data_IF_909767253237
#
_entry.id   IF_909767253237
#
_cell.length_a   1.000
_cell.length_b   1.000
_cell.length_c   1.000
_cell.angle_alpha   90.00
_cell.angle_beta   90.00
_cell.angle_gamma   90.00
#
_symmetry.space_group_name_H-M   'P 1'
#
loop_
_entity.id
_entity.type
_entity.pdbx_description
1 polymer ?
#
# COMPACT_ATOMS: atom_id res chain seq x y z
N UNK A 1 -2.67 -29.86 8.32
CA UNK A 1 -2.63 -28.90 7.07
C UNK A 1 -2.89 -28.72 5.58
N UNK A 2 -3.79 -27.77 5.02
CA UNK A 2 -4.48 -28.07 4.09
C UNK A 2 -3.83 -27.28 3.10
N UNK A 3 -2.88 -28.14 2.08
CA UNK A 3 -2.98 -27.77 0.72
C UNK A 3 -3.01 -26.46 0.05
N UNK A 4 -1.98 -25.91 0.77
CA UNK A 4 -2.03 -24.15 -0.51
C UNK A 4 -0.73 -24.25 -1.23
N UNK A 5 0.06 -25.32 -2.16
CA UNK A 5 0.26 -26.07 -2.79
C UNK A 5 -0.35 -25.34 -4.48
N UNK A 6 -1.92 -25.33 -4.18
CA UNK A 6 -2.75 -25.80 -5.30
C UNK A 6 -3.44 -24.76 -5.28
N UNK A 7 -3.47 -23.60 -4.45
CA UNK A 7 -3.78 -21.89 -5.05
C UNK A 7 -2.97 -21.14 -5.85
N UNK A 8 -1.52 -20.87 -5.35
CA UNK A 8 -0.95 -20.11 -6.32
C UNK A 8 -0.37 -20.69 -7.63
N UNK A 9 -0.56 -21.98 -8.22
CA UNK A 9 -0.63 -22.45 -9.34
C UNK A 9 -1.72 -22.10 -10.26
N UNK A 10 -2.74 -21.68 -9.56
CA UNK A 10 -4.59 -21.39 -10.39
C UNK A 10 -4.29 -19.83 -10.95
N UNK A 11 -3.53 -19.05 -10.75
CA UNK A 11 -3.44 -17.50 -10.32
C UNK A 11 -2.98 -16.94 -11.58
N UNK A 12 -1.57 -17.53 -11.77
CA UNK A 12 -0.86 -17.41 -13.18
C UNK A 12 -1.28 -17.96 -14.27
N UNK A 13 -1.75 -19.48 -14.10
CA UNK A 13 -2.53 -20.08 -15.15
C UNK A 13 -3.85 -19.37 -15.16
N UNK A 14 -4.75 -19.19 -14.31
CA UNK A 14 -5.88 -18.19 -14.54
C UNK A 14 -5.34 -17.10 -15.68
N UNK A 15 -4.67 -16.18 -15.39
CA UNK A 15 -4.48 -15.11 -16.59
C UNK A 15 -3.77 -15.61 -17.57
N UNK A 16 -3.02 -16.53 -17.57
CA UNK A 16 -2.66 -16.89 -18.91
C UNK A 16 -3.92 -17.73 -20.01
N UNK A 17 -4.53 -18.41 -18.95
CA UNK A 17 -5.36 -19.53 -19.57
C UNK A 17 -6.40 -17.87 -19.90
N UNK A 18 -7.07 -16.85 -19.41
CA UNK A 18 -7.87 -15.98 -19.70
C UNK A 18 -7.35 -14.89 -21.26
N UNK A 19 -5.96 -14.94 -21.38
CA UNK A 19 -5.76 -14.52 -22.77
C UNK A 19 -5.57 -15.41 -23.25
N UNK A 20 -5.42 -16.71 -23.50
CA UNK A 20 -5.42 -17.55 -24.62
C UNK A 20 -6.77 -18.24 -24.82
N UNK A 21 -8.04 -17.52 -23.94
CA UNK A 21 -9.52 -18.17 -24.06
C UNK A 21 -10.06 -17.01 -25.30
N UNK A 22 -9.31 -15.59 -24.68
CA UNK A 22 -10.11 -14.77 -25.62
C UNK A 22 -9.26 -14.92 -27.05
N UNK A 23 -8.13 -15.75 -27.37
CA UNK A 23 -7.22 -15.74 -28.46
C UNK A 23 -8.24 -16.99 -29.54
N UNK A 24 -8.13 -18.40 -28.36
CA UNK A 24 -8.86 -19.13 -29.04
C UNK A 24 -10.14 -19.07 -29.50
N UNK A 25 -11.26 -18.39 -28.77
CA UNK A 25 -12.36 -17.93 -28.49
C UNK A 25 -12.48 -17.24 -30.39
N UNK A 26 -11.81 -16.25 -31.13
CA UNK A 26 -11.36 -15.47 -31.85
C UNK A 26 -10.63 -16.32 -33.11
N UNK A 27 -10.31 -17.40 -33.16
CA UNK A 27 -9.55 -18.35 -33.30
C UNK A 27 -11.23 -19.23 -33.91
N UNK A 28 -11.28 -20.02 -33.19
CA UNK A 28 -13.05 -21.01 -33.13
C UNK A 28 -13.79 -20.30 -34.06
N UNK A 29 -14.09 -18.90 -33.59
CA UNK A 29 -15.24 -17.98 -34.34
C UNK A 29 -14.70 -17.64 -35.68
N UNK A 30 -13.49 -17.62 -36.23
CA UNK A 30 -12.68 -17.27 -37.42
C UNK A 30 -12.86 -18.35 -38.21
N UNK A 31 -12.79 -19.74 -37.96
CA UNK A 31 -12.86 -21.06 -38.44
C UNK A 31 -14.28 -21.11 -38.67
N UNK A 32 -14.90 -21.14 -37.67
CA UNK A 32 -16.70 -21.37 -38.13
C UNK A 32 -16.86 -20.50 -38.54
N UNK A 33 -16.66 -19.04 -39.63
CA UNK A 33 -16.97 -18.38 -40.20
C UNK A 33 -16.49 -18.67 -41.50
N UNK A 34 -15.70 -19.37 -41.48
CA UNK A 34 -14.32 -19.96 -42.70
C UNK A 34 -15.07 -20.80 -43.37
N UNK A 35 -15.50 -22.05 -42.26
CA UNK A 35 -15.90 -23.40 -42.45
C UNK A 35 -17.92 -22.73 -43.31
N UNK A 36 -18.14 -21.59 -42.83
CA UNK A 36 -19.70 -21.64 -43.53
C UNK A 36 -19.57 -20.56 -45.12
N UNK A 37 -18.15 -20.19 -44.93
CA UNK A 37 -17.97 -19.85 -46.61
C UNK A 37 -17.86 -20.50 -47.32
N UNK A 38 -16.78 -21.28 -46.77
CA UNK A 38 -16.53 -22.11 -48.17
C UNK A 38 -17.67 -23.16 -48.38
N UNK A 39 -18.63 -23.67 -47.36
CA UNK A 39 -19.50 -24.11 -47.79
C UNK A 39 -20.65 -23.72 -48.54
N UNK A 40 -20.46 -22.16 -48.80
CA UNK A 40 -21.65 -21.62 -49.47
C UNK A 40 -21.54 -21.46 -50.86
N UNK A 41 -22.72 -21.78 -51.35
CA UNK A 41 -22.90 -22.21 -53.10
C UNK A 41 -22.56 -23.83 -53.36
N UNK A 42 -22.17 -24.47 -52.32
CA UNK A 42 -22.51 -25.85 -52.48
C UNK A 42 -23.44 -26.68 -52.06
N UNK A 43 -23.96 -27.88 -53.10
CA UNK A 43 -24.73 -28.54 -52.62
C UNK A 43 -24.37 -29.70 -52.15
N UNK A 44 -24.92 -30.52 -51.55
CA UNK A 44 -24.92 -32.14 -50.83
C UNK A 44 -24.36 -32.30 -49.38
N UNK A 45 -24.98 -33.42 -48.97
CA UNK A 45 -25.18 -33.49 -47.48
C UNK A 45 -23.51 -33.06 -47.08
N UNK A 46 -22.80 -33.09 -47.34
CA UNK A 46 -21.29 -32.76 -46.44
C UNK A 46 -21.06 -31.42 -46.40
N UNK A 47 -21.67 -30.72 -47.33
CA UNK A 47 -21.46 -29.07 -47.25
C UNK A 47 -22.72 -28.44 -46.51
N UNK A 48 -23.79 -28.75 -46.38
CA UNK A 48 -25.19 -28.63 -45.73
C UNK A 48 -24.46 -29.11 -43.95
N UNK A 49 -23.95 -29.96 -43.57
CA UNK A 49 -23.33 -30.48 -42.34
C UNK A 49 -22.48 -29.47 -42.38
N UNK A 50 -21.49 -29.01 -42.80
CA UNK A 50 -19.99 -28.24 -42.81
C UNK A 50 -20.55 -26.59 -42.46
N UNK A 51 -21.86 -26.57 -43.36
CA UNK A 51 -22.54 -25.07 -43.05
C UNK A 51 -23.17 -25.14 -41.39
N UNK A 52 -23.41 -25.87 -40.63
CA UNK A 52 -24.36 -26.14 -39.71
C UNK A 52 -22.88 -25.86 -38.47
N UNK A 53 -22.24 -26.82 -38.77
CA UNK A 53 -21.10 -26.49 -37.57
C UNK A 53 -20.65 -24.88 -37.87
N UNK A 54 -20.35 -25.02 -38.89
CA UNK A 54 -19.30 -23.49 -39.10
C UNK A 54 -20.52 -22.45 -38.31
N UNK A 55 -21.87 -22.55 -38.62
CA UNK A 55 -22.32 -21.24 -37.58
C UNK A 55 -22.59 -21.90 -36.29
N UNK A 56 -22.47 -22.93 -35.89
CA UNK A 56 -22.68 -23.38 -34.68
C UNK A 56 -21.35 -23.28 -33.92
N UNK A 57 -20.19 -23.04 -34.38
CA UNK A 57 -18.83 -22.36 -33.94
C UNK A 57 -18.75 -21.21 -33.82
N UNK A 58 -19.41 -20.15 -35.15
CA UNK A 58 -19.74 -18.98 -34.60
C UNK A 58 -20.13 -18.27 -33.52
N UNK A 59 -21.46 -19.05 -33.54
CA UNK A 59 -22.59 -18.38 -32.66
C UNK A 59 -22.27 -18.78 -31.40
N UNK A 60 -21.96 -20.23 -30.80
CA UNK A 60 -21.29 -20.85 -29.25
C UNK A 60 -20.09 -19.70 -28.29
N UNK A 61 -19.35 -18.95 -29.44
CA UNK A 61 -18.14 -18.44 -29.35
C UNK A 61 -18.65 -17.07 -29.23
N UNK A 62 -19.37 -16.63 -30.54
CA UNK A 62 -19.85 -14.92 -30.45
C UNK A 62 -20.92 -14.29 -29.18
N UNK A 63 -21.65 -15.17 -28.40
CA UNK A 63 -23.04 -15.31 -27.80
C UNK A 63 -22.17 -15.15 -26.37
N UNK A 64 -21.35 -16.04 -25.64
CA UNK A 64 -20.86 -15.82 -24.67
C UNK A 64 -19.50 -14.69 -24.30
N UNK A 65 -18.92 -14.09 -25.47
CA UNK A 65 -18.26 -13.50 -25.77
C UNK A 65 -19.05 -12.05 -25.57
N UNK A 66 -19.80 -12.06 -26.36
CA UNK A 66 -20.93 -10.58 -26.23
C UNK A 66 -21.67 -10.23 -24.87
N UNK A 67 -21.85 -11.02 -24.27
CA UNK A 67 -22.29 -11.21 -22.92
C UNK A 67 -21.55 -10.90 -21.82
N UNK A 68 -19.94 -11.90 -21.91
CA UNK A 68 -19.02 -11.03 -20.16
C UNK A 68 -18.59 -10.32 -21.16
N UNK A 69 -18.10 -9.35 -22.32
CA UNK A 69 -17.49 -8.55 -22.67
C UNK A 69 -18.20 -7.00 -22.94
N UNK A 70 -18.98 -7.63 -23.02
CA UNK A 70 -20.15 -6.02 -23.23
C UNK A 70 -21.03 -6.18 -21.99
N UNK A 71 -22.29 -7.13 -21.55
CA UNK A 71 -23.17 -7.01 -20.94
C UNK A 71 -22.93 -6.87 -19.76
N UNK A 72 -21.50 -7.94 -19.20
CA UNK A 72 -21.03 -8.24 -17.94
C UNK A 72 -20.03 -7.16 -17.39
N UNK A 73 -19.50 -6.33 -18.10
CA UNK A 73 -18.71 -5.39 -17.71
C UNK A 73 -19.48 -3.87 -17.56
N UNK A 74 -20.09 -3.81 -18.63
CA UNK A 74 -21.60 -2.76 -18.57
C UNK A 74 -22.17 -2.93 -17.38
N UNK A 75 -22.64 -3.73 -17.23
CA UNK A 75 -23.42 -4.28 -15.92
C UNK A 75 -22.75 -4.09 -14.62
N UNK A 76 -21.70 -4.27 -14.50
CA UNK A 76 -20.85 -4.20 -13.36
C UNK A 76 -19.46 -2.54 -13.27
N UNK A 77 -19.70 -1.82 -14.51
CA UNK A 77 -19.56 -0.65 -14.25
C UNK A 77 -20.59 -0.02 -13.66
N UNK A 78 -21.61 0.16 -14.18
CA UNK A 78 -23.14 0.42 -13.99
C UNK A 78 -23.10 -0.20 -12.09
N UNK A 79 -22.99 -1.05 -11.70
CA UNK A 79 -23.22 -1.35 -10.01
C UNK A 79 -22.01 -0.59 -9.86
N UNK A 80 -21.07 -0.43 -10.15
CA UNK A 80 -19.54 0.12 -9.46
C UNK A 80 -20.32 1.48 -9.07
N UNK A 81 -20.88 2.29 -10.33
CA UNK A 81 -21.40 3.85 -10.02
C UNK A 81 -22.27 4.03 -9.28
N UNK A 82 -23.58 2.88 -9.50
CA UNK A 82 -24.51 3.55 -8.20
C UNK A 82 -24.28 2.91 -6.77
N UNK A 83 -23.24 2.10 -6.71
CA UNK A 83 -22.64 1.85 -5.25
C UNK A 83 -21.58 3.12 -4.71
N UNK A 84 -20.92 4.20 -5.85
CA UNK A 84 -20.75 4.78 -5.23
C UNK A 84 -21.38 6.23 -4.96
N UNK A 85 -22.37 6.19 -6.22
CA UNK A 85 -23.14 7.23 -5.79
C UNK A 85 -24.37 6.65 -4.59
N UNK A 86 -24.49 5.53 -4.03
CA UNK A 86 -24.89 5.01 -3.13
C UNK A 86 -24.23 5.33 -1.33
N UNK A 87 -22.90 5.49 -1.81
CA UNK A 87 -22.29 5.45 -0.56
C UNK A 87 -21.47 6.78 -0.55
N UNK A 88 -21.54 7.76 -1.91
CA UNK A 88 -21.71 9.59 -1.42
C UNK A 88 -22.87 10.35 -0.82
N UNK A 89 -24.05 9.60 -1.58
CA UNK A 89 -25.07 9.76 -0.45
C UNK A 89 -25.27 9.76 0.76
N UNK A 90 -25.40 8.46 1.02
CA UNK A 90 -25.20 7.94 2.33
C UNK A 90 -24.04 8.28 3.87
N UNK A 91 -23.23 8.66 2.95
CA UNK A 91 -21.68 9.29 3.43
C UNK A 91 -20.48 9.97 2.81
N UNK A 92 -21.86 11.20 2.81
CA UNK A 92 -21.25 12.49 2.03
C UNK A 92 -19.70 13.25 2.31
N UNK A 93 -19.04 12.40 3.47
CA UNK A 93 -17.70 12.71 3.79
C UNK A 93 -16.94 11.64 3.86
N UNK A 94 -16.99 10.36 3.38
CA UNK A 94 -16.08 9.33 4.00
C UNK A 94 -15.10 8.97 3.39
N UNK A 95 -14.58 10.36 2.16
CA UNK A 95 -13.66 10.51 2.12
C UNK A 95 -12.86 11.67 2.79
N UNK A 96 -13.89 12.59 3.28
CA UNK A 96 -13.11 13.71 3.78
C UNK A 96 -12.31 13.23 4.81
N UNK A 97 -10.71 14.11 4.80
CA UNK A 97 -9.68 13.37 5.87
C UNK A 97 -9.29 12.75 5.68
N UNK A 98 -8.97 11.41 4.64
CA UNK A 98 -8.70 10.39 4.23
C UNK A 98 -7.60 10.68 3.20
N UNK A 99 -6.81 10.96 2.64
CA UNK A 99 -5.53 10.85 1.49
C UNK A 99 -4.85 9.23 1.55
N UNK A 100 -4.84 8.98 0.64
CA UNK A 100 -4.72 7.54 -0.34
C UNK A 100 -3.82 7.55 -1.14
N UNK A 101 -2.56 7.52 -0.55
CA UNK A 101 -1.42 7.76 -1.31
C UNK A 101 -1.25 5.54 -1.98
N UNK A 102 -2.23 5.24 -3.25
CA UNK A 102 -1.92 4.09 -3.79
C UNK A 102 -0.89 3.55 -3.90
N UNK A 103 -0.15 4.21 -4.79
CA UNK A 103 1.70 3.99 -5.35
C UNK A 103 2.75 4.32 -4.93
N UNK A 104 2.48 4.26 -3.25
CA UNK A 104 3.45 3.62 -2.60
C UNK A 104 3.90 4.71 -1.18
N UNK A 105 5.14 5.53 -1.28
CA UNK A 105 5.24 6.58 -0.51
C UNK A 105 5.04 7.61 -0.87
N UNK A 106 4.07 8.86 0.29
CA UNK A 106 4.10 10.38 -0.06
C UNK A 106 5.41 10.85 -0.53
N UNK A 107 5.21 12.35 -1.32
CA UNK A 107 6.39 13.06 -1.67
C UNK A 107 7.00 13.68 -0.27
N UNK A 108 8.75 14.21 -0.36
CA UNK A 108 9.19 15.01 0.60
C UNK A 108 8.02 15.74 1.46
N UNK A 109 7.75 16.89 -0.01
CA UNK A 109 6.97 17.69 0.17
C UNK A 109 6.11 17.65 1.02
N UNK A 110 5.00 16.31 0.49
CA UNK A 110 3.70 16.08 1.52
C UNK A 110 4.02 15.88 2.99
N UNK A 111 4.87 15.25 3.28
CA UNK A 111 6.02 14.67 4.31
C UNK A 111 5.74 16.07 5.39
N UNK A 112 6.79 16.85 4.45
CA UNK A 112 6.99 17.98 5.48
C UNK A 112 5.58 18.81 5.96
N UNK A 113 5.03 19.07 4.94
CA UNK A 113 3.47 19.51 4.82
C UNK A 113 2.82 19.17 6.05
N UNK A 114 3.08 17.66 6.45
CA UNK A 114 2.34 16.86 7.51
C UNK A 114 2.95 17.43 8.36
N UNK A 115 4.38 17.27 8.82
CA UNK A 115 5.18 17.32 9.94
C UNK A 115 4.97 19.16 10.08
N UNK A 116 4.69 19.55 9.81
CA UNK A 116 4.63 21.12 9.87
C UNK A 116 3.75 21.79 10.78
N UNK A 117 2.52 20.76 10.97
CA UNK A 117 1.36 21.19 11.54
C UNK A 117 1.43 21.03 13.22
N UNK A 118 2.63 19.86 13.10
CA UNK A 118 2.75 19.81 15.07
C UNK A 118 3.04 20.80 15.86
N UNK A 119 2.36 20.76 16.76
CA UNK A 119 2.29 22.25 17.89
C UNK A 119 3.15 21.48 19.40
N UNK A 120 3.09 19.61 19.43
CA UNK A 120 3.50 19.52 20.87
C UNK A 120 4.43 18.27 20.68
N UNK A 121 4.20 17.43 19.92
CA UNK A 121 4.76 15.69 19.69
C UNK A 121 4.48 15.49 17.96
N UNK A 122 5.84 14.63 17.63
CA UNK A 122 5.60 13.94 16.32
C UNK A 122 5.99 12.34 17.03
N UNK A 123 5.18 11.60 16.92
CA UNK A 123 5.94 10.22 17.39
C UNK A 123 6.00 9.28 15.41
N UNK A 124 7.48 8.73 15.58
CA UNK A 124 7.72 7.44 14.19
C UNK A 124 7.76 6.35 14.54
N UNK A 125 6.85 5.53 14.52
CA UNK A 125 6.87 4.58 15.02
C UNK A 125 7.88 3.42 12.94
N UNK A 126 8.57 2.71 13.41
CA UNK A 126 8.99 1.88 12.22
C UNK A 126 10.45 1.18 12.70
N UNK A 127 10.68 0.67 11.40
CA UNK A 127 11.63 -0.93 11.81
C UNK A 127 13.22 -0.17 11.87
N UNK A 128 13.30 0.26 10.33
CA UNK A 128 14.61 0.50 10.79
C UNK A 128 15.09 2.52 10.50
N UNK A 129 13.91 3.00 9.95
CA UNK A 129 13.94 4.60 9.38
C UNK A 129 15.02 5.21 8.70
N UNK A 130 15.25 4.10 7.88
CA UNK A 130 16.36 4.64 6.77
C UNK A 130 16.26 5.45 5.79
N UNK A 131 14.83 6.15 5.42
CA UNK A 131 14.17 6.97 4.58
C UNK A 131 14.15 8.26 5.46
N UNK A 132 14.20 8.28 6.83
CA UNK A 132 14.85 10.29 7.31
C UNK A 132 16.00 10.07 7.73
N UNK A 133 16.60 8.64 7.92
CA UNK A 133 18.26 9.04 7.89
C UNK A 133 18.84 9.50 6.29
N UNK A 134 18.20 8.71 5.01
CA UNK A 134 18.71 9.29 4.07
C UNK A 134 18.14 10.73 3.48
N UNK A 135 17.04 11.26 4.07
CA UNK A 135 16.97 13.07 3.77
C UNK A 135 17.72 13.94 4.99
N UNK A 136 18.11 13.37 5.74
CA UNK A 136 19.48 14.22 6.26
C UNK A 136 20.63 14.55 5.71
N UNK A 137 20.48 12.90 4.77
CA UNK A 137 22.24 13.20 4.65
C UNK A 137 22.18 13.41 3.14
N UNK A 138 21.34 13.17 1.98
CA UNK A 138 21.33 13.10 0.76
C UNK A 138 20.35 14.73 0.08
N UNK A 139 19.52 15.13 1.19
CA UNK A 139 18.52 16.24 0.58
C UNK A 139 19.10 17.99 0.91
N UNK A 140 18.86 18.62 0.54
CA UNK A 140 19.13 20.12 0.90
C UNK A 140 18.75 20.06 2.11
N UNK A 141 19.18 21.22 3.13
CA UNK A 141 18.99 21.65 4.39
C UNK A 141 17.84 21.98 4.55
N UNK A 142 16.84 22.67 3.61
CA UNK A 142 15.96 23.63 3.37
C UNK A 142 14.52 22.84 3.18
N UNK A 143 14.80 21.51 2.31
CA UNK A 143 13.57 20.71 2.31
C UNK A 143 13.24 19.67 2.96
N UNK A 144 14.16 19.57 4.29
CA UNK A 144 13.65 18.90 5.15
C UNK A 144 14.09 18.73 6.70
N UNK A 145 15.83 19.18 6.71
CA UNK A 145 16.29 19.60 7.77
C UNK A 145 15.88 21.01 8.38
N UNK A 146 15.91 21.69 8.05
CA UNK A 146 15.21 23.11 8.70
C UNK A 146 13.89 23.02 9.02
N UNK A 147 12.95 22.32 8.19
CA UNK A 147 11.57 22.10 8.67
C UNK A 147 11.78 21.39 10.02
N UNK A 148 12.12 20.45 9.93
CA UNK A 148 12.74 19.61 11.67
C UNK A 148 13.56 20.18 12.98
N UNK A 149 14.14 21.20 12.50
CA UNK A 149 14.92 22.36 13.04
C UNK A 149 13.90 23.42 13.65
N UNK A 150 12.96 24.21 12.83
CA UNK A 150 11.96 24.71 13.20
C UNK A 150 11.42 24.55 14.03
N UNK A 151 10.88 22.62 14.16
CA UNK A 151 9.76 22.67 14.89
C UNK A 151 10.57 22.19 16.87
N UNK A 152 11.52 21.80 16.13
CA UNK A 152 12.46 21.74 17.96
C UNK A 152 12.54 23.04 18.30
N UNK A 153 13.12 24.01 17.66
CA UNK A 153 12.70 25.69 18.01
C UNK A 153 11.34 26.15 18.81
N UNK A 154 10.56 25.16 18.21
CA UNK A 154 9.51 25.83 18.34
C UNK A 154 8.59 24.89 19.86
N UNK A 155 9.62 24.05 20.54
CA UNK A 155 9.59 23.29 21.89
C UNK A 155 8.91 21.45 21.27
N UNK A 156 9.12 21.88 20.03
CA UNK A 156 8.08 20.03 19.41
C UNK A 156 9.09 18.83 20.15
N UNK A 157 8.10 17.89 20.37
CA UNK A 157 9.00 16.44 21.17
C UNK A 157 8.88 15.75 19.66
N UNK A 158 10.13 14.99 19.38
CA UNK A 158 10.17 14.19 18.29
C UNK A 158 10.79 13.05 18.63
N UNK A 159 9.84 12.23 18.67
CA UNK A 159 9.74 10.19 19.29
C UNK A 159 10.01 9.42 18.18
N UNK A 160 11.12 8.84 17.97
CA UNK A 160 11.60 7.74 17.02
C UNK A 160 11.36 6.01 17.71
N UNK A 161 10.44 5.47 17.27
CA UNK A 161 10.84 3.81 17.82
C UNK A 161 11.08 3.09 16.97
N UNK A 162 12.36 2.61 17.11
CA UNK A 162 12.97 1.47 16.31
C UNK A 162 12.73 0.17 16.89
N UNK A 163 12.68 -1.01 15.43
CA UNK A 163 12.57 -2.35 16.24
C UNK A 163 14.17 -2.60 16.68
N UNK A 164 14.00 -3.29 18.10
CA UNK A 164 15.31 -3.49 18.59
C UNK A 164 16.13 -4.62 17.87
N UNK A 165 17.17 -4.16 17.15
CA UNK A 165 18.28 -4.98 16.20
C UNK A 165 18.46 -6.11 16.92
N UNK A 166 18.56 -6.22 18.50
CA UNK A 166 19.24 -7.47 18.77
C UNK A 166 18.24 -8.51 19.71
N UNK A 167 16.84 -8.27 19.28
CA UNK A 167 15.58 -9.20 20.11
C UNK A 167 15.29 -10.01 18.79
N UNK A 168 14.75 -10.85 19.31
CA UNK A 168 14.45 -12.40 18.11
C UNK A 168 13.37 -12.17 17.19
N UNK A 169 12.40 -11.40 17.87
CA UNK A 169 11.36 -10.78 16.20
C UNK A 169 12.32 -10.14 15.44
N UNK A 170 13.30 -9.24 15.73
CA UNK A 170 13.93 -8.59 14.25
C UNK A 170 14.46 -9.61 13.79
N UNK A 171 15.00 -10.76 14.32
CA UNK A 171 16.00 -11.64 13.70
C UNK A 171 14.93 -12.58 12.57
N UNK A 172 13.57 -13.16 13.34
CA UNK A 172 12.91 -13.72 12.46
C UNK A 172 12.01 -12.78 11.20
N UNK A 173 11.89 -11.87 11.78
CA UNK A 173 11.15 -10.68 10.69
C UNK A 173 11.82 -10.68 9.41
N UNK A 174 13.09 -10.13 9.83
CA UNK A 174 14.64 -10.79 8.67
C UNK A 174 14.26 -11.67 8.00
N UNK A 175 14.31 -12.95 8.52
CA UNK A 175 14.36 -14.32 7.78
C UNK A 175 13.13 -14.51 6.91
N UNK A 176 11.18 -14.39 7.59
CA UNK A 176 10.61 -14.04 7.00
C UNK A 176 10.30 -13.22 5.71
N UNK A 177 10.96 -11.74 5.75
CA UNK A 177 11.32 -11.15 4.65
C UNK A 177 12.30 -11.63 3.38
N UNK A 178 13.21 -12.86 3.62
CA UNK A 178 14.42 -12.99 2.86
C UNK A 178 15.64 -11.62 3.31
N UNK A 179 15.27 -10.58 4.27
CA UNK A 179 16.09 -9.56 4.06
C UNK A 179 17.23 -9.87 5.53
N UNK A 180 17.91 -10.33 4.96
CA UNK A 180 19.32 -10.84 6.04
C UNK A 180 19.68 -9.78 6.72
N UNK A 181 19.84 -8.70 5.71
CA UNK A 181 20.67 -7.32 5.92
C UNK A 181 19.79 -6.31 7.04
N UNK A 182 18.40 -6.83 7.25
CA UNK A 182 17.86 -5.85 8.09
C UNK A 182 18.47 -5.35 8.89
N UNK A 183 18.89 -6.58 9.81
CA UNK A 183 19.63 -5.82 11.33
C UNK A 183 20.82 -4.95 11.14
N UNK A 184 21.61 -5.47 9.83
CA UNK A 184 22.63 -4.13 9.95
C UNK A 184 22.12 -2.56 9.85
N UNK A 185 21.39 -2.72 8.74
CA UNK A 185 20.32 -1.52 7.87
C UNK A 185 19.46 -0.95 9.28
N UNK A 186 19.12 -1.51 10.42
CA UNK A 186 18.53 -1.14 11.42
C UNK A 186 19.47 -0.73 12.40
N UNK A 187 20.65 -1.34 12.81
CA UNK A 187 22.05 -0.67 13.66
C UNK A 187 22.29 0.47 13.06
N UNK A 188 22.61 0.38 11.67
CA UNK A 188 23.67 1.76 11.14
C UNK A 188 22.24 2.83 10.99
N UNK A 189 20.86 3.18 10.78
CA UNK A 189 20.46 3.47 10.99
C UNK A 189 20.14 4.51 12.15
N UNK A 190 20.11 3.54 12.96
CA UNK A 190 19.93 3.54 14.76
C UNK A 190 21.54 4.90 15.06
N UNK A 191 22.12 4.21 14.40
CA UNK A 191 23.73 4.85 15.04
C UNK A 191 23.65 6.48 14.18
N UNK A 192 23.19 6.78 12.92
CA UNK A 192 23.28 7.76 12.24
C UNK A 192 22.33 8.68 12.96
N UNK A 193 21.13 8.29 13.52
CA UNK A 193 19.76 9.01 14.35
C UNK A 193 20.63 9.30 15.76
N UNK A 194 21.46 8.29 16.17
CA UNK A 194 21.99 8.60 17.47
C UNK A 194 23.29 10.01 17.66
N UNK A 195 23.53 10.11 16.41
CA UNK A 195 24.11 11.51 15.69
C UNK A 195 23.63 12.48 15.34
N UNK A 196 22.12 12.20 15.05
CA UNK A 196 21.52 13.67 14.60
C UNK A 196 20.91 14.15 15.77
N UNK A 197 20.71 13.12 17.26
CA UNK A 197 19.91 13.33 18.11
C UNK A 197 20.85 14.30 19.08
N UNK A 198 22.65 13.63 19.12
CA UNK A 198 23.48 14.56 19.49
C UNK A 198 24.00 16.18 19.10
N UNK A 199 23.87 15.79 17.91
CA UNK A 199 24.20 17.53 17.70
C UNK A 199 22.69 18.46 17.71
N UNK A 200 21.75 17.93 17.62
CA UNK A 200 20.30 18.65 17.96
C UNK A 200 20.59 19.19 19.96
N UNK A 201 20.88 17.99 20.51
CA UNK A 201 21.24 18.06 22.22
C UNK A 201 22.20 18.99 22.25
N UNK A 202 22.97 19.26 21.55
CA UNK A 202 24.39 20.40 21.36
C UNK A 202 23.68 21.66 21.01
N UNK A 203 22.41 21.93 20.35
CA UNK A 203 21.67 23.37 20.39
C UNK A 203 21.40 23.72 20.85
N UNK A 204 20.72 23.13 22.64
CA UNK A 204 20.04 23.59 23.24
C UNK A 204 18.96 23.73 23.00
N UNK A 205 17.93 23.32 22.18
CA UNK A 205 16.70 23.83 21.55
C UNK A 205 15.79 23.62 22.77
N UNK A 206 14.16 23.93 22.68
CA UNK A 206 13.72 23.85 23.88
C UNK A 206 12.94 22.37 23.59
N UNK A 207 12.57 22.07 22.35
CA UNK A 207 12.43 20.54 21.49
C UNK A 207 13.12 19.26 22.38
N UNK A 208 12.49 18.26 22.17
CA UNK A 208 13.55 17.14 22.14
C UNK A 208 13.40 16.24 21.33
N UNK A 209 14.38 15.43 21.00
CA UNK A 209 14.68 14.28 20.37
C UNK A 209 14.89 12.75 20.83
N UNK A 210 13.58 12.04 20.67
CA UNK A 210 13.96 10.57 21.88
C UNK A 210 13.98 9.75 21.18
N UNK A 211 14.62 8.74 21.19
CA UNK A 211 14.73 7.59 20.40
C UNK A 211 14.76 6.54 21.42
N UNK A 212 13.91 5.22 20.87
CA UNK A 212 13.28 4.20 21.96
C UNK A 212 13.46 2.84 20.89
N UNK A 213 13.54 2.01 21.36
CA UNK A 213 13.63 0.36 20.88
C UNK A 213 12.75 -0.41 21.67
N UNK A 214 11.43 -0.96 20.77
CA UNK A 214 10.75 -1.97 21.04
C UNK A 214 11.56 -3.21 20.42
N UNK A 215 10.76 -4.00 21.56
CA UNK A 215 10.86 -6.04 21.26
C UNK A 215 9.82 -6.08 20.69
N UNK A 216 8.78 -4.66 20.45
CA UNK A 216 7.71 -5.95 19.61
C UNK A 216 7.40 -5.35 18.04
N UNK A 217 6.92 -6.64 17.42
CA UNK A 217 6.75 -6.00 15.98
C UNK A 217 5.74 -5.18 15.55
N UNK A 218 6.11 -4.02 15.12
CA UNK A 218 5.04 -3.05 14.40
C UNK A 218 4.98 -3.33 13.21
N UNK A 219 3.74 -3.75 12.78
CA UNK A 219 2.77 -4.07 11.59
C UNK A 219 2.42 -3.36 10.37
N UNK A 220 2.94 -1.76 10.90
CA UNK A 220 3.24 -1.09 10.13
C UNK A 220 3.70 0.15 10.17
N UNK A 221 4.58 0.95 9.43
CA UNK A 221 4.89 2.08 9.79
C UNK A 221 3.89 3.39 10.22
N UNK A 222 3.94 4.13 11.00
CA UNK A 222 3.32 5.69 11.07
C UNK A 222 4.62 6.62 11.65
N UNK A 223 3.62 7.90 11.12
CA UNK A 223 4.17 9.09 11.65
C UNK A 223 3.00 9.72 12.13
N UNK A 224 2.89 10.00 13.74
CA UNK A 224 1.77 10.08 14.29
C UNK A 224 2.00 11.63 14.65
N UNK A 225 1.35 12.92 14.02
CA UNK A 225 1.59 14.04 14.68
C UNK A 225 0.53 14.62 15.97
N UNK A 226 0.82 14.89 16.99
CA UNK A 226 -0.34 15.36 18.19
C UNK A 226 -1.02 14.62 17.97
N UNK A 227 -0.76 13.32 18.45
CA UNK A 227 -2.09 12.57 18.80
C UNK A 227 -2.93 12.64 20.03
N UNK A 228 -2.61 12.88 20.67
CA UNK A 228 -3.67 13.50 21.77
C UNK A 228 -4.59 14.12 21.31
N UNK A 229 -4.05 15.55 20.78
CA UNK A 229 -5.04 16.77 20.76
C UNK A 229 -6.15 16.07 19.33
N UNK A 230 -6.66 16.78 18.99
CA UNK A 230 -7.81 17.05 18.30
C UNK A 230 -7.80 17.14 16.83
N UNK A 231 -6.59 18.03 16.47
CA UNK A 231 -6.30 18.13 15.46
C UNK A 231 -5.25 17.12 15.12
N UNK A 232 -5.06 16.16 15.57
CA UNK A 232 -3.87 15.12 15.35
C UNK A 232 -4.21 14.57 13.67
N UNK A 233 -2.66 14.21 13.09
CA UNK A 233 -2.99 13.14 11.98
C UNK A 233 -2.04 12.52 12.23
N UNK A 234 -2.25 11.42 11.14
CA UNK A 234 -1.69 10.23 10.73
C UNK A 234 -1.26 9.71 9.30
N UNK A 235 -0.10 10.01 9.24
CA UNK A 235 0.91 8.88 7.96
C UNK A 235 1.03 7.38 8.21
N UNK A 236 0.30 6.61 8.10
CA UNK A 236 0.35 5.08 8.16
C UNK A 236 0.52 4.13 7.03
N UNK A 237 1.60 3.16 7.23
CA UNK A 237 1.73 2.66 6.07
C UNK A 237 2.05 1.10 6.51
N UNK A 238 0.72 0.30 6.43
CA UNK A 238 1.07 -1.66 6.78
C UNK A 238 2.25 -2.27 6.41
N UNK A 239 3.02 -3.49 7.12
CA UNK A 239 3.59 -4.25 6.46
C UNK A 239 3.18 -5.05 5.91
N UNK A 240 3.26 -5.16 3.96
CA UNK A 240 2.95 -6.35 3.39
C UNK A 240 3.87 -7.06 3.02
N UNK A 241 3.97 -8.69 3.21
CA UNK A 241 4.91 -9.62 3.22
C UNK A 241 5.08 -9.65 1.49
N UNK A 242 5.97 -9.55 1.31
CA UNK A 242 6.50 -9.74 -0.51
C UNK A 242 6.73 -8.42 -1.01
N UNK A 243 6.09 -7.29 -0.35
CA UNK A 243 5.61 -5.60 -1.48
C UNK A 243 6.90 -5.09 -0.57
N UNK A 244 7.86 -4.35 -1.20
CA UNK A 244 8.69 -3.55 -0.59
C UNK A 244 8.13 -2.32 -0.15
N UNK A 245 8.23 -1.72 1.28
CA UNK A 245 7.82 -0.95 1.70
C UNK A 245 8.14 0.48 1.15
N UNK A 246 8.66 0.40 0.26
CA UNK A 246 8.48 2.07 -0.79
C UNK A 246 7.01 2.26 -1.57
N UNK A 247 6.73 0.83 -1.72
CA UNK A 247 5.56 0.41 -3.10
C UNK A 247 4.36 0.13 -2.19
N UNK A 248 4.42 0.51 -1.07
CA UNK A 248 2.76 0.17 -0.22
C UNK A 248 2.56 1.37 0.13
N UNK A 249 0.74 1.05 -0.06
CA UNK A 249 0.27 2.52 0.22
C UNK A 249 0.32 3.19 1.69
N UNK A 250 0.12 4.36 1.25
CA UNK A 250 -0.25 5.44 2.66
C UNK A 250 -1.69 5.91 2.69
N UNK A 251 -2.29 5.75 4.43
CA UNK A 251 -2.67 6.62 4.76
C UNK A 251 -3.11 7.73 5.33
N UNK A 252 -2.96 8.86 5.10
CA UNK A 252 -3.19 10.21 5.73
C UNK A 252 -4.21 10.18 6.46
N UNK A 253 -4.61 9.96 7.29
CA UNK A 253 -6.10 10.09 8.42
C UNK A 253 -5.50 11.62 9.35
N UNK A 254 -6.51 12.36 9.26
CA UNK A 254 -7.09 13.25 10.13
C UNK A 254 -7.81 12.81 10.96
N UNK A 255 -7.74 12.89 12.49
CA UNK A 255 -8.22 12.44 13.84
C UNK A 255 -10.10 13.50 13.43
N UNK A 256 -10.23 14.60 13.58
CA UNK A 256 -11.14 15.36 13.21
C UNK A 256 -12.38 14.55 12.84
N UNK A 257 -11.77 14.18 11.53
CA UNK A 257 -12.86 13.24 10.38
C UNK A 257 -12.60 11.91 10.54
N UNK A 258 -11.77 10.82 10.96
CA UNK A 258 -12.06 9.67 11.16
C UNK A 258 -11.24 8.90 12.60
N UNK A 259 -11.84 10.14 13.36
CA UNK A 259 -11.77 9.86 15.15
C UNK A 259 -11.58 8.05 15.91
N UNK A 260 -12.66 7.57 14.92
CA UNK A 260 -12.42 5.73 15.35
C UNK A 260 -11.47 5.48 15.33
N UNK A 261 -11.12 5.25 13.63
CA UNK A 261 -9.80 4.60 12.93
C UNK A 261 -8.26 5.63 13.45
N UNK A 262 -8.45 6.76 13.75
CA UNK A 262 -7.12 7.52 14.11
C UNK A 262 -7.12 7.30 15.73
N UNK A 263 -7.50 6.69 16.44
CA UNK A 263 -7.52 6.28 17.79
C UNK A 263 -7.36 4.72 17.73
N UNK A 264 -7.26 4.07 17.25
CA UNK A 264 -7.10 2.44 17.31
C UNK A 264 -5.91 2.15 16.86
N UNK A 265 -5.76 3.31 15.74
CA UNK A 265 -3.95 3.07 15.11
C UNK A 265 -3.11 3.66 16.53
N UNK A 266 -3.39 4.89 16.86
CA UNK A 266 -2.45 5.66 18.07
C UNK A 266 -2.96 4.79 19.14
N UNK A 267 -3.86 4.29 20.02
CA UNK A 267 -3.69 2.95 21.11
C UNK A 267 -2.27 2.02 20.45
N UNK A 268 -2.43 1.78 19.32
CA UNK A 268 -1.52 0.68 19.12
C UNK A 268 -0.04 1.14 18.94
N UNK A 269 0.23 2.32 18.27
CA UNK A 269 1.56 3.41 18.74
C UNK A 269 1.86 3.74 20.25
N UNK A 270 0.97 4.12 20.99
CA UNK A 270 1.01 4.62 22.37
C UNK A 270 1.16 2.94 22.98
N UNK A 271 0.80 1.51 22.81
CA UNK A 271 1.41 0.12 23.51
C UNK A 271 2.10 -0.08 22.97
N UNK A 272 3.00 0.11 21.58
CA UNK A 272 4.77 0.07 21.30
C UNK A 272 5.12 0.86 22.11
N UNK A 273 5.06 2.11 22.16
CA UNK A 273 6.05 3.06 23.05
C UNK A 273 5.98 2.74 24.43
N UNK A 274 5.32 2.13 25.04
CA UNK A 274 4.59 2.32 26.69
C UNK A 274 5.59 1.00 26.89
N UNK A 275 5.90 0.11 25.91
CA UNK A 275 6.66 -0.78 26.18
C UNK A 275 8.32 -1.21 25.19
N UNK A 276 8.17 0.32 25.11
CA UNK A 276 9.78 0.17 24.68
C UNK A 276 10.55 1.27 25.86
N UNK A 277 12.09 0.36 25.44
CA UNK A 277 12.98 1.22 26.41
C UNK A 277 13.66 2.52 25.51
N UNK A 278 13.58 3.88 26.22
CA UNK A 278 14.26 4.58 25.63
C UNK A 278 15.81 4.93 25.88
N UNK A 279 16.54 5.17 24.67
CA UNK A 279 17.80 4.69 24.64
C UNK A 279 18.64 6.32 23.77
#
# INVERSE_FOLDING_TARGET
>A
MPNQSKQDFKSPLKKILGRYYGLAGVIVFLLGVLLRLVALGKTGFVWDATKDIGTFLAVAVAIPFFYEKLIKSEERQLFLTELEELLDNKFPNYKAGLKLYEDGRPSISDKVDILSTAKFEVVNLGIAHRSFVGYFEQRPAREFKEPIFNLLEKGVVFKYIFLDPDCEIAKQYAQDRGELELINRIKTSLNAVKTLKSEFDKLGLPGKFEIYLSSNLPYMSATCVDGNELNGRMLISPYLHGIKRAEVPHLDISKLEHQIMFETYFKSIKEVLNNSCKV
#
